data_IF_758967740326
#
_entry.id   IF_758967740326
#
_cell.length_a   1.000
_cell.length_b   1.000
_cell.length_c   1.000
_cell.angle_alpha   90.00
_cell.angle_beta   90.00
_cell.angle_gamma   90.00
#
_symmetry.space_group_name_H-M   'P 1'
#
loop_
_entity.id
_entity.type
_entity.pdbx_description
1 polymer ?
#
# COMPACT_ATOMS: atom_id res chain seq x y z
N UNK A 1 -6.95 23.01 -19.18
CA UNK A 1 -6.97 22.06 -19.54
C UNK A 1 -5.46 20.78 -19.36
N UNK A 2 -4.73 21.42 -20.09
CA UNK A 2 -3.63 20.58 -20.27
C UNK A 2 -2.91 20.40 -18.65
N UNK A 3 -3.19 21.15 -17.44
CA UNK A 3 -2.54 21.19 -16.27
C UNK A 3 -2.91 19.86 -15.68
N UNK A 4 -4.33 19.10 -16.10
CA UNK A 4 -4.54 17.61 -15.43
C UNK A 4 -4.00 16.08 -15.65
N UNK A 5 -3.39 16.61 -17.01
CA UNK A 5 -2.97 15.03 -17.95
C UNK A 5 -1.91 14.47 -17.16
N UNK A 6 -1.27 15.22 -15.97
CA UNK A 6 -0.28 14.51 -15.41
C UNK A 6 -0.93 13.60 -14.10
N UNK A 7 -2.16 13.69 -13.76
CA UNK A 7 -3.10 12.88 -13.09
C UNK A 7 -3.49 11.95 -13.56
N UNK A 8 -3.51 11.86 -14.78
CA UNK A 8 -4.26 10.59 -15.81
C UNK A 8 -2.92 10.16 -16.55
N UNK A 9 -1.55 9.99 -16.24
CA UNK A 9 -0.60 9.40 -16.75
C UNK A 9 -0.75 8.35 -16.41
N UNK A 10 -0.39 7.88 -14.55
CA UNK A 10 -0.55 6.69 -14.34
C UNK A 10 -1.24 5.92 -14.99
N UNK A 11 -2.82 6.59 -14.98
CA UNK A 11 -3.85 5.78 -15.18
C UNK A 11 -3.95 5.44 -16.65
N UNK A 12 -3.46 5.83 -17.65
CA UNK A 12 -3.39 6.05 -18.82
C UNK A 12 -1.97 4.71 -19.28
N UNK A 13 -0.79 4.64 -18.34
CA UNK A 13 0.15 4.03 -18.44
C UNK A 13 -0.38 2.40 -17.72
N UNK A 14 -1.35 1.98 -16.76
CA UNK A 14 -1.40 1.21 -16.54
C UNK A 14 -2.26 0.62 -17.35
N UNK A 15 -3.20 1.07 -18.32
CA UNK A 15 -4.51 0.36 -19.26
C UNK A 15 -3.49 0.29 -20.40
N UNK A 16 -2.34 0.89 -21.20
CA UNK A 16 -1.77 0.40 -21.95
C UNK A 16 -0.85 -0.72 -21.91
N UNK A 17 -0.32 -0.81 -20.54
CA UNK A 17 0.70 -1.78 -20.36
C UNK A 17 -0.20 -3.31 -20.28
N UNK A 18 -1.43 -3.29 -19.74
CA UNK A 18 -2.17 -4.44 -19.54
C UNK A 18 -3.20 -4.27 -21.04
N UNK A 19 -3.08 -3.62 -22.01
CA UNK A 19 -4.14 -3.96 -23.12
C UNK A 19 -3.43 -5.27 -23.72
N UNK A 20 -3.82 -6.48 -24.76
CA UNK A 20 -3.36 -6.87 -24.98
C UNK A 20 -2.66 -6.46 -26.83
N UNK A 21 -1.65 -6.29 -27.32
CA UNK A 21 -2.10 -6.15 -29.00
C UNK A 21 -1.62 -6.98 -29.50
N UNK A 22 -1.98 -7.31 -30.72
CA UNK A 22 -1.89 -7.89 -32.02
C UNK A 22 -0.07 -8.36 -32.33
N UNK A 23 0.66 -6.98 -32.76
CA UNK A 23 1.87 -7.21 -32.34
C UNK A 23 2.90 -7.84 -31.62
N UNK A 24 2.25 -8.01 -30.11
CA UNK A 24 2.56 -8.73 -29.44
C UNK A 24 2.00 -10.42 -28.75
N UNK A 25 1.67 -10.98 -30.13
CA UNK A 25 0.97 -12.33 -30.41
C UNK A 25 -0.12 -12.16 -29.47
N UNK A 26 -0.93 -11.10 -29.40
CA UNK A 26 -2.18 -10.74 -28.75
C UNK A 26 -1.74 -10.85 -27.00
N UNK A 27 -0.56 -10.73 -26.65
CA UNK A 27 -0.43 -10.57 -25.46
C UNK A 27 -0.08 -9.57 -25.00
N UNK A 28 -0.48 -8.47 -23.74
CA UNK A 28 0.06 -7.44 -23.46
C UNK A 28 1.56 -6.87 -23.08
N UNK A 29 1.96 -5.70 -23.13
CA UNK A 29 3.35 -5.56 -22.41
C UNK A 29 3.91 -5.97 -21.23
N UNK A 30 2.44 -5.60 -20.28
CA UNK A 30 3.16 -6.40 -19.29
C UNK A 30 3.21 -7.69 -18.88
N UNK A 31 2.55 -8.60 -19.27
CA UNK A 31 2.23 -10.13 -19.66
C UNK A 31 3.73 -10.28 -20.08
N UNK A 32 4.42 -10.08 -20.96
CA UNK A 32 5.62 -9.94 -21.33
C UNK A 32 6.57 -9.98 -21.04
N UNK A 33 6.62 -8.46 -20.52
CA UNK A 33 7.89 -8.05 -19.16
C UNK A 33 7.98 -9.02 -18.09
N UNK A 34 7.11 -9.01 -17.17
CA UNK A 34 7.02 -9.88 -16.19
C UNK A 34 7.05 -11.06 -16.22
N UNK A 35 6.57 -11.78 -17.50
CA UNK A 35 5.94 -13.10 -17.35
C UNK A 35 4.89 -13.93 -16.49
N UNK A 36 4.13 -12.80 -16.15
CA UNK A 36 2.66 -12.78 -14.97
C UNK A 36 1.88 -12.82 -15.96
N UNK A 37 0.61 -13.74 -15.54
CA UNK A 37 -0.63 -13.35 -16.65
C UNK A 37 -0.70 -12.30 -16.30
N UNK A 38 -1.85 -11.70 -17.30
CA UNK A 38 -2.71 -10.55 -16.81
C UNK A 38 -3.59 -10.25 -15.34
N UNK A 39 -2.55 -9.76 -14.12
CA UNK A 39 -3.73 -9.94 -13.24
C UNK A 39 -4.52 -8.37 -13.11
N UNK A 40 -5.63 -8.26 -12.91
CA UNK A 40 -6.72 -7.48 -12.80
C UNK A 40 -6.12 -7.16 -11.03
N UNK A 41 -6.58 -5.56 -10.69
CA UNK A 41 -6.28 -5.29 -9.33
C UNK A 41 -7.10 -6.36 -9.13
N UNK A 42 -8.53 -6.91 -9.25
CA UNK A 42 -9.76 -7.81 -8.75
C UNK A 42 -9.30 -9.10 -8.46
N UNK A 43 -8.05 -9.63 -9.11
CA UNK A 43 -7.43 -10.62 -9.53
C UNK A 43 -6.41 -10.79 -7.90
N UNK A 44 -5.34 -9.44 -7.33
CA UNK A 44 -5.20 -9.74 -6.65
C UNK A 44 -5.70 -9.60 -5.38
N UNK A 45 -7.08 -8.70 -4.98
CA UNK A 45 -7.81 -9.27 -3.93
C UNK A 45 -8.17 -10.85 -4.05
N UNK A 46 -8.69 -11.34 -5.02
CA UNK A 46 -8.89 -13.12 -5.48
C UNK A 46 -7.61 -13.66 -4.82
N UNK A 47 -6.54 -12.97 -5.09
CA UNK A 47 -5.20 -14.78 -5.32
C UNK A 47 -4.75 -14.63 -3.73
N UNK A 48 -5.07 -13.77 -2.42
CA UNK A 48 -4.66 -13.84 -1.12
C UNK A 48 -5.85 -14.81 -0.79
N UNK A 49 -6.94 -15.55 -1.70
CA UNK A 49 -7.43 -16.35 -0.53
C UNK A 49 -7.07 -17.74 -2.10
N UNK A 50 -6.63 -18.60 -1.26
CA UNK A 50 -6.45 -20.13 -1.48
C UNK A 50 -7.93 -20.43 -0.35
N UNK A 51 -9.10 -19.95 -1.70
CA UNK A 51 -10.33 -20.32 -0.98
C UNK A 51 -11.54 -20.39 -2.30
N UNK A 52 -11.73 -21.72 -2.33
CA UNK A 52 -12.89 -22.42 -3.40
C UNK A 52 -13.72 -20.91 -3.46
N UNK A 53 -14.27 -20.86 -4.49
CA UNK A 53 -14.69 -19.63 -4.99
C UNK A 53 -16.26 -19.93 -4.64
N UNK A 54 -16.82 -19.97 -3.57
CA UNK A 54 -18.12 -20.30 -2.96
C UNK A 54 -18.98 -18.76 -3.77
N UNK A 55 -19.66 -19.75 -4.59
CA UNK A 55 -21.13 -19.41 -5.16
C UNK A 55 -21.61 -18.65 -4.04
N UNK A 56 -22.39 -17.63 -3.45
CA UNK A 56 -23.11 -17.29 -2.79
C UNK A 56 -24.33 -16.85 -2.74
N UNK A 57 -25.99 -17.47 -2.56
CA UNK A 57 -26.75 -17.66 -2.28
C UNK A 57 -27.79 -16.41 -2.05
N UNK A 58 -27.17 -15.27 -2.42
CA UNK A 58 -27.42 -14.05 -2.04
C UNK A 58 -29.16 -13.68 -2.95
N UNK A 59 -30.34 -13.75 -2.62
CA UNK A 59 -31.11 -13.08 -2.98
C UNK A 59 -30.62 -11.77 -3.45
N UNK A 60 -31.30 -10.89 -4.61
CA UNK A 60 -30.96 -9.48 -5.12
C UNK A 60 -32.07 -8.64 -3.87
N UNK A 61 -32.15 -9.06 -2.78
CA UNK A 61 -33.26 -8.30 -1.63
C UNK A 61 -31.83 -7.89 -0.52
N UNK A 62 -31.12 -9.15 -0.54
CA UNK A 62 -29.94 -9.21 0.89
C UNK A 62 -28.57 -8.90 0.37
N UNK A 63 -27.94 -8.44 -0.94
CA UNK A 63 -27.12 -7.35 -1.48
C UNK A 63 -26.66 -6.39 -0.85
N UNK A 64 -27.70 -5.51 -0.79
CA UNK A 64 -27.35 -4.00 0.17
C UNK A 64 -27.24 -4.33 1.56
N UNK A 65 -28.34 -5.33 2.41
CA UNK A 65 -27.51 -5.74 3.56
C UNK A 65 -26.29 -5.98 3.92
N UNK A 66 -25.95 -7.49 3.29
CA UNK A 66 -24.86 -7.86 3.14
C UNK A 66 -23.30 -7.06 3.12
N UNK A 67 -23.56 -6.07 1.61
CA UNK A 67 -22.46 -4.83 1.58
C UNK A 67 -22.15 -4.20 2.54
N UNK A 68 -23.89 -3.30 2.78
CA UNK A 68 -23.53 -2.53 4.50
C UNK A 68 -22.56 -2.90 5.34
N UNK A 69 -23.02 -4.30 5.97
CA UNK A 69 -22.62 -5.06 6.92
C UNK A 69 -21.03 -5.21 6.66
N UNK A 70 -20.58 -5.44 5.03
CA UNK A 70 -19.00 -5.61 4.81
C UNK A 70 -17.96 -4.36 4.75
N UNK A 71 -18.79 -3.17 4.46
CA UNK A 71 -18.28 -1.67 4.28
C UNK A 71 -18.15 -1.31 6.04
N UNK A 72 -19.25 -1.82 6.99
CA UNK A 72 -18.78 -1.37 8.42
C UNK A 72 -17.68 -2.21 8.72
N UNK A 73 -17.59 -3.79 8.43
CA UNK A 73 -16.66 -4.83 9.37
C UNK A 73 -15.18 -4.02 8.41
N UNK A 74 -15.04 -3.39 7.04
CA UNK A 74 -14.24 -2.49 6.41
C UNK A 74 -13.19 -1.82 7.56
N UNK A 75 -14.38 -0.54 7.58
CA UNK A 75 -14.13 0.58 8.29
C UNK A 75 -13.61 0.17 9.64
N UNK A 76 -13.86 -0.53 10.49
CA UNK A 76 -13.68 -0.97 12.06
C UNK A 76 -11.99 -1.58 11.54
N UNK A 77 -11.88 -2.33 10.99
CA UNK A 77 -10.42 -3.28 10.40
C UNK A 77 -9.40 -1.79 10.22
N UNK A 78 -10.06 -0.83 9.04
CA UNK A 78 -8.96 -0.16 8.65
C UNK A 78 -8.82 0.96 9.77
N UNK A 79 -9.44 1.41 10.78
CA UNK A 79 -9.16 2.45 11.87
C UNK A 79 -8.79 1.60 12.80
N UNK A 80 -8.30 0.16 13.30
CA UNK A 80 -7.56 -0.79 13.56
C UNK A 80 -6.15 -0.42 13.31
N UNK A 81 -6.28 -0.76 12.02
CA UNK A 81 -4.58 -0.90 11.34
C UNK A 81 -3.91 0.24 12.07
N UNK A 82 -4.60 1.89 11.06
CA UNK A 82 -4.37 3.13 11.33
C UNK A 82 -4.27 3.49 12.95
N UNK A 83 -4.71 2.93 14.26
CA UNK A 83 -4.15 3.15 15.22
C UNK A 83 -2.95 2.13 15.64
N UNK A 84 -2.83 0.92 15.07
CA UNK A 84 -1.65 0.45 15.71
C UNK A 84 -0.96 0.79 15.01
N UNK A 85 -0.55 1.41 13.96
CA UNK A 85 0.55 2.34 12.79
C UNK A 85 0.68 3.79 13.66
N UNK A 86 -0.33 4.05 14.07
CA UNK A 86 -0.02 5.88 14.77
C UNK A 86 1.07 5.15 15.83
N UNK A 87 0.21 4.38 16.71
CA UNK A 87 0.96 3.75 18.00
C UNK A 87 2.57 3.52 17.69
N UNK A 88 2.69 2.76 16.66
CA UNK A 88 3.96 2.34 16.01
C UNK A 88 5.21 3.45 15.86
N UNK A 89 4.46 4.44 15.12
CA UNK A 89 4.95 6.36 14.80
C UNK A 89 5.40 6.34 15.85
N UNK A 90 4.68 6.94 17.03
CA UNK A 90 4.92 7.27 18.39
C UNK A 90 5.87 6.62 18.83
N UNK A 91 6.17 5.02 19.36
CA UNK A 91 6.92 4.35 19.84
C UNK A 91 8.19 4.84 18.76
N UNK A 92 8.29 4.38 17.61
CA UNK A 92 9.74 5.06 17.11
C UNK A 92 10.04 6.62 17.50
N UNK A 93 8.74 7.42 17.82
CA UNK A 93 9.47 8.93 17.72
C UNK A 93 10.30 8.85 19.24
N UNK A 94 9.60 8.19 20.24
CA UNK A 94 10.06 8.30 21.64
C UNK A 94 11.19 7.37 21.62
N UNK A 95 11.50 6.08 20.90
CA UNK A 95 13.02 5.38 20.80
C UNK A 95 14.34 6.39 20.26
N UNK A 96 13.35 7.75 19.11
CA UNK A 96 14.19 8.44 18.12
C UNK A 96 15.10 9.22 19.50
N UNK A 97 14.01 9.76 20.30
CA UNK A 97 14.14 11.28 21.38
C UNK A 97 15.09 10.31 22.35
N UNK A 98 14.70 9.16 23.01
CA UNK A 98 15.48 8.50 23.74
C UNK A 98 17.19 8.06 23.44
N UNK A 99 17.00 7.66 22.03
CA UNK A 99 18.12 7.67 21.24
C UNK A 99 18.96 8.97 21.45
N UNK A 100 18.90 10.09 21.27
CA UNK A 100 19.37 11.49 20.87
C UNK A 100 19.58 12.15 22.16
N UNK A 101 18.82 11.45 23.55
CA UNK A 101 18.71 12.35 24.54
C UNK A 101 20.45 11.70 25.45
N UNK A 102 20.17 9.80 24.90
CA UNK A 102 21.62 9.21 25.51
C UNK A 102 23.04 9.83 24.74
N UNK A 103 22.38 10.17 23.23
CA UNK A 103 23.82 10.82 22.41
C UNK A 103 24.22 12.02 23.14
N UNK A 104 23.15 12.98 23.57
CA UNK A 104 23.52 14.25 24.30
C UNK A 104 24.03 14.04 25.90
N UNK A 105 23.64 12.89 26.33
CA UNK A 105 24.15 13.08 28.23
C UNK A 105 24.87 11.73 28.13
N UNK A 106 25.47 11.42 27.24
CA UNK A 106 26.79 10.64 26.75
C UNK A 106 27.46 11.13 27.80
N UNK A 107 28.70 10.41 28.69
CA UNK A 107 29.90 11.09 29.90
C UNK A 107 30.55 11.93 29.14
N UNK A 108 30.59 13.26 29.63
CA UNK A 108 31.70 13.85 29.49
C UNK A 108 33.32 13.08 29.56
N UNK A 109 33.74 12.20 28.43
CA UNK A 109 34.64 11.78 28.54
C UNK A 109 36.24 13.18 28.60
N UNK A 110 36.75 13.30 29.35
CA UNK A 110 38.15 14.17 30.02
C UNK A 110 38.71 13.29 28.99
N UNK A 111 38.97 15.08 28.22
CA UNK A 111 40.44 14.94 26.99
C UNK A 111 39.19 14.54 25.38
N UNK A 112 38.75 15.43 25.02
CA UNK A 112 38.48 15.61 23.59
C UNK A 112 38.64 17.46 23.51
N UNK A 113 39.88 17.64 22.56
CA UNK A 113 39.77 19.23 22.29
C UNK A 113 38.62 19.18 21.20
N UNK A 114 38.07 19.99 21.18
CA UNK A 114 37.31 20.66 20.52
C UNK A 114 37.88 21.15 19.30
N UNK A 115 37.47 21.12 17.86
CA UNK A 115 38.06 21.81 17.10
C UNK A 115 36.93 22.94 16.57
N UNK A 116 37.55 24.33 16.60
CA UNK A 116 36.82 25.39 16.22
C UNK A 116 36.03 25.23 15.08
N UNK A 117 34.65 25.38 15.31
CA UNK A 117 33.58 25.67 13.76
C UNK A 117 33.94 26.91 13.44
N UNK A 118 34.84 26.72 11.63
CA UNK A 118 34.85 27.40 10.62
C UNK A 118 33.45 27.97 10.09
#
# INVERSE_FOLDING_TARGET
AEQEWHYLLPVVQANLNQTPAASLTSKSPMELFTALNLTTPLDVVVVGMKKELRESDWTVKDIPKNLDKLRASLKVMHKEVLEKNATRAAKATEKYESSAMIMCLGPTSTNVTIPSCS
#
